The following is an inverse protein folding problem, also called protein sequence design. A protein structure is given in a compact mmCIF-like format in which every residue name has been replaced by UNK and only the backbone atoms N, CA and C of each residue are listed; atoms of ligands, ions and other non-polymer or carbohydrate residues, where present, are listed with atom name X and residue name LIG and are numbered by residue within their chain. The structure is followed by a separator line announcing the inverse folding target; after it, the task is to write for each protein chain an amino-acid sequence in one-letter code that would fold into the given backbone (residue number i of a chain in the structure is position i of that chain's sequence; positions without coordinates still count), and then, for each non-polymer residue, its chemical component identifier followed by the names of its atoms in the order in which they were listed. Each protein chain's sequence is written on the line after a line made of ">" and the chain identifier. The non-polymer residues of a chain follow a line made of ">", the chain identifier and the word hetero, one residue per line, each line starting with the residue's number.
data_IF_927337396468
#
_entry.id   IF_927337396468
#
_cell.length_a   1.000
_cell.length_b   1.000
_cell.length_c   1.000
_cell.angle_alpha   90.00
_cell.angle_beta   90.00
_cell.angle_gamma   90.00
#
_symmetry.space_group_name_H-M   'P 1'
#
loop_
_entity.id
_entity.type
_entity.pdbx_description
1 polymer ?
#
# COMPACT_ATOMS: atom_id res chain seq x y z
N UNK A 1 16.41 1.82 22.01
CA UNK A 1 16.07 2.52 21.35
C UNK A 1 16.57 3.65 20.55
N UNK A 2 15.93 4.11 19.38
CA UNK A 2 16.44 4.61 18.00
C UNK A 2 16.13 6.23 18.38
N UNK A 3 16.82 7.08 18.34
CA UNK A 3 15.93 8.58 18.20
C UNK A 3 16.24 9.37 16.66
N UNK A 4 14.87 9.80 16.33
CA UNK A 4 15.46 10.46 14.61
C UNK A 4 14.54 11.87 15.36
N UNK A 5 15.89 12.60 14.43
CA UNK A 5 15.01 14.40 14.39
C UNK A 5 14.12 14.34 13.55
N UNK A 6 13.05 14.57 13.97
CA UNK A 6 11.67 14.99 13.67
C UNK A 6 11.11 16.27 13.76
N UNK A 7 9.61 16.80 12.92
CA UNK A 7 8.86 17.56 13.15
C UNK A 7 7.53 16.91 14.05
N UNK A 8 7.34 17.40 15.25
CA UNK A 8 7.75 19.03 15.97
C UNK A 8 8.98 19.02 16.89
N UNK A 9 9.08 17.09 17.00
CA UNK A 9 10.32 17.03 18.15
C UNK A 9 10.59 15.65 17.68
N UNK A 10 12.15 15.36 18.46
CA UNK A 10 12.49 14.06 18.26
C UNK A 10 11.51 12.61 18.44
N UNK A 11 11.32 11.92 17.27
CA UNK A 11 10.62 10.24 17.54
C UNK A 11 11.80 9.75 17.90
N UNK A 12 11.27 8.94 18.71
CA UNK A 12 11.78 7.87 19.11
C UNK A 12 11.45 6.46 19.84
N UNK A 13 11.83 5.26 19.48
CA UNK A 13 11.07 4.12 19.26
C UNK A 13 11.94 2.79 19.19
N UNK A 14 11.62 1.94 19.67
CA UNK A 14 12.01 0.51 19.50
C UNK A 14 11.98 -0.11 18.30
N UNK A 15 12.96 -0.98 17.65
CA UNK A 15 12.94 -1.31 16.31
C UNK A 15 12.00 -2.65 16.24
N UNK A 16 12.00 -3.57 17.27
CA UNK A 16 11.19 -4.83 17.90
C UNK A 16 9.43 -4.54 18.10
N UNK A 17 9.40 -2.88 18.34
CA UNK A 17 8.08 -2.79 18.52
C UNK A 17 7.84 -1.62 17.47
N UNK A 18 8.23 -1.90 16.47
CA UNK A 18 7.53 -0.66 14.93
C UNK A 18 7.56 -1.67 14.24
N UNK A 19 6.48 -0.77 13.62
CA UNK A 19 6.20 -1.62 12.18
C UNK A 19 6.17 -0.88 11.29
N UNK A 20 7.43 -1.05 9.86
CA UNK A 20 6.95 0.43 8.50
C UNK A 20 5.83 -0.63 8.10
N UNK A 21 4.90 0.54 7.64
CA UNK A 21 3.13 0.09 6.74
C UNK A 21 3.93 0.76 5.30
N UNK A 22 4.00 0.33 4.24
CA UNK A 22 4.00 0.61 3.20
C UNK A 22 2.87 0.58 2.13
N UNK A 23 1.84 1.86 1.85
CA UNK A 23 1.12 2.24 1.57
C UNK A 23 0.30 2.11 0.30
N UNK A 24 -0.08 0.88 -0.43
CA UNK A 24 -0.32 0.70 -1.41
C UNK A 24 0.49 1.33 -3.10
N UNK A 25 1.78 0.85 -2.88
CA UNK A 25 2.55 1.15 -3.69
C UNK A 25 2.75 -0.13 -5.44
N UNK A 26 1.11 -0.03 -5.81
CA UNK A 26 0.66 -0.78 -6.67
C UNK A 26 1.51 -0.54 -8.27
N UNK A 27 1.02 -1.16 -9.02
CA UNK A 27 1.61 -0.80 -10.47
C UNK A 27 0.68 0.24 -11.32
N UNK A 28 -0.79 -0.53 -10.96
CA UNK A 28 -1.78 0.50 -11.49
C UNK A 28 -1.82 1.92 -10.99
N UNK A 29 -1.05 2.43 -10.31
CA UNK A 29 -1.08 3.99 -9.20
C UNK A 29 0.50 4.45 -9.90
N UNK A 30 1.12 3.90 -9.91
CA UNK A 30 2.44 4.40 -10.15
C UNK A 30 3.16 4.00 -11.77
N UNK A 31 2.62 3.18 -12.30
CA UNK A 31 3.10 2.76 -13.66
C UNK A 31 2.63 3.80 -14.84
N UNK A 32 3.44 4.36 -15.95
CA UNK A 32 2.53 4.88 -17.01
C UNK A 32 1.71 3.79 -17.97
N UNK A 33 0.70 4.67 -18.19
CA UNK A 33 -0.40 3.87 -18.63
C UNK A 33 -1.55 2.56 -17.60
N UNK A 34 -1.11 3.02 -16.10
CA UNK A 34 -1.65 2.49 -15.20
C UNK A 34 -2.79 2.85 -14.87
N UNK A 35 -3.87 2.44 -14.00
CA UNK A 35 -5.07 2.83 -13.80
C UNK A 35 -5.05 4.63 -13.57
N UNK A 36 -3.83 4.75 -13.00
CA UNK A 36 -4.34 6.25 -12.60
C UNK A 36 -3.65 7.19 -13.43
N UNK A 37 -3.11 6.54 -14.43
CA UNK A 37 -2.30 7.37 -15.74
C UNK A 37 -3.78 7.56 -16.84
N UNK A 38 -4.55 6.60 -16.77
CA UNK A 38 -5.41 6.46 -17.55
C UNK A 38 -7.11 7.59 -17.10
N UNK A 39 -6.83 7.92 -15.76
CA UNK A 39 -7.58 8.73 -15.13
C UNK A 39 -7.22 10.48 -15.87
N UNK A 40 -6.24 10.23 -16.37
CA UNK A 40 -5.26 11.57 -16.83
C UNK A 40 -4.38 12.44 -15.71
N UNK A 41 -4.36 11.40 -14.50
CA UNK A 41 -3.46 12.14 -13.15
C UNK A 41 -1.88 11.75 -13.98
N UNK A 42 -0.93 13.03 -13.73
CA UNK A 42 0.29 12.70 -13.59
C UNK A 42 1.01 11.78 -12.64
N UNK A 43 1.72 10.33 -13.29
CA UNK A 43 2.35 9.73 -12.01
C UNK A 43 3.58 9.78 -11.87
N UNK A 44 4.13 10.76 -12.58
CA UNK A 44 5.81 10.70 -12.59
C UNK A 44 6.01 10.89 -10.99
N UNK A 45 5.25 11.69 -10.43
CA UNK A 45 5.84 12.71 -8.83
C UNK A 45 5.67 10.69 -7.87
N UNK A 46 4.99 10.28 -7.96
CA UNK A 46 4.79 8.61 -7.33
C UNK A 46 6.39 7.67 -8.03
N UNK A 47 6.48 7.88 -9.00
CA UNK A 47 7.66 7.16 -9.53
C UNK A 47 9.30 7.07 -9.02
N UNK A 48 9.05 8.99 -8.73
CA UNK A 48 10.22 9.85 -7.82
C UNK A 48 10.67 9.22 -6.95
N UNK A 49 9.61 8.56 -6.00
CA UNK A 49 9.56 8.28 -4.71
C UNK A 49 10.11 6.54 -4.82
N UNK A 50 9.89 6.07 -5.51
CA UNK A 50 10.64 3.95 -5.37
C UNK A 50 11.70 4.23 -5.35
N UNK A 51 12.95 4.43 -5.52
CA UNK A 51 14.18 4.66 -4.87
C UNK A 51 14.33 4.40 -3.36
N UNK A 52 13.73 5.57 -2.92
CA UNK A 52 13.62 6.51 -1.47
C UNK A 52 12.74 5.11 -0.26
N UNK A 53 11.77 4.74 -1.15
CA UNK A 53 10.82 3.57 -0.21
C UNK A 53 11.46 2.41 -0.26
N UNK A 54 12.23 1.69 -1.51
CA UNK A 54 13.06 0.83 -1.59
C UNK A 54 14.25 0.84 -0.45
N UNK A 55 15.55 2.15 -0.13
CA UNK A 55 15.57 1.98 0.74
C UNK A 55 15.48 2.23 1.92
N UNK A 56 13.89 2.75 2.74
CA UNK A 56 13.16 2.80 3.71
C UNK A 56 12.91 1.15 4.14
N UNK A 57 12.80 0.02 2.96
CA UNK A 57 12.48 -1.44 3.16
C UNK A 57 13.35 -2.16 3.57
N UNK A 58 14.96 -1.47 3.35
CA UNK A 58 15.77 -1.93 3.02
C UNK A 58 16.17 -2.26 4.96
N UNK A 59 15.98 -0.91 4.82
CA UNK A 59 16.39 -0.50 6.22
C UNK A 59 15.47 -1.17 7.57
N UNK A 60 14.31 -0.73 7.32
CA UNK A 60 13.21 -1.42 8.25
C UNK A 60 13.72 -3.38 8.25
N UNK A 61 14.29 -4.05 6.94
CA UNK A 61 14.31 -5.53 7.19
C UNK A 61 15.95 -5.63 7.84
N UNK A 62 16.87 -4.45 7.61
CA UNK A 62 17.98 -4.70 8.37
C UNK A 62 18.01 -4.26 10.35
N UNK A 63 16.90 -3.58 10.53
CA UNK A 63 16.48 -3.41 11.62
C UNK A 63 15.74 -4.38 12.12
N UNK A 64 15.13 -5.35 11.06
CA UNK A 64 14.33 -6.79 11.89
C UNK A 64 12.63 -5.67 12.42
N UNK A 65 12.50 -4.68 11.64
CA UNK A 65 10.93 -4.14 12.12
C UNK A 65 9.98 -5.33 11.18
N UNK A 66 8.66 -5.12 11.87
CA UNK A 66 7.81 -5.41 11.27
C UNK A 66 7.56 -4.74 9.65
N UNK A 67 7.72 -5.67 8.49
CA UNK A 67 6.85 -4.78 7.18
C UNK A 67 5.78 -5.55 6.83
N UNK A 68 4.71 -4.52 6.88
CA UNK A 68 3.60 -3.85 6.62
C UNK A 68 3.28 -3.76 4.74
N UNK A 69 2.67 -4.22 4.22
CA UNK A 69 2.16 -3.87 2.81
C UNK A 69 0.53 -3.81 2.61
N UNK A 70 0.29 -3.00 2.04
CA UNK A 70 -1.24 -2.48 1.73
C UNK A 70 -1.25 -2.63 0.40
N UNK A 71 -2.49 -3.25 -0.14
CA UNK A 71 -3.41 -3.38 -1.18
C UNK A 71 -4.64 -2.44 -1.55
N UNK A 72 -4.81 -1.26 -2.39
CA UNK A 72 -6.41 -1.55 -2.29
C UNK A 72 -6.93 -2.40 -3.23
N UNK A 73 -7.79 -2.90 -3.20
CA UNK A 73 -8.14 -4.29 -3.90
C UNK A 73 -9.23 -4.79 -3.52
N UNK A 74 -10.35 -5.48 -4.54
CA UNK A 74 -11.29 -5.86 -4.20
C UNK A 74 -11.14 -7.32 -4.51
N UNK A 75 -12.09 -8.32 -4.42
CA UNK A 75 -12.43 -9.33 -4.41
C UNK A 75 -12.91 -9.76 -6.12
N UNK A 76 -12.97 -10.41 -6.93
CA UNK A 76 -13.36 -10.46 -8.62
C UNK A 76 -14.48 -10.70 -8.51
N UNK A 77 -15.28 -10.76 -7.49
CA UNK A 77 -16.70 -10.71 -7.41
C UNK A 77 -17.53 -9.31 -6.96
N UNK A 78 -16.40 -8.37 -6.62
CA UNK A 78 -16.44 -6.83 -6.00
C UNK A 78 -17.59 -7.26 -4.87
N UNK A 79 -17.74 -7.88 -4.16
CA UNK A 79 -18.84 -8.00 -3.41
C UNK A 79 -17.82 -7.42 -2.42
N UNK A 80 -17.39 -7.37 -1.96
CA UNK A 80 -16.16 -6.24 -0.65
C UNK A 80 -15.90 -4.50 -1.19
N UNK A 81 -16.38 -4.51 -2.53
CA UNK A 81 -17.04 -2.94 -3.29
C UNK A 81 -18.16 -2.28 -2.92
N UNK A 82 -18.53 -1.32 -2.54
CA UNK A 82 -19.76 -0.75 -2.69
C UNK A 82 -19.99 -0.16 -3.60
N UNK A 83 -21.20 0.17 -3.81
CA UNK A 83 -21.92 0.74 -4.73
C UNK A 83 -21.61 2.26 -4.77
N UNK A 84 -21.27 3.12 -3.69
CA UNK A 84 -21.10 4.57 -4.22
C UNK A 84 -19.40 4.57 -4.11
N UNK A 85 -18.57 3.62 -4.41
CA UNK A 85 -17.38 3.21 -4.88
C UNK A 85 -17.47 2.87 -6.21
N UNK A 86 -17.80 2.36 -6.78
CA UNK A 86 -18.21 1.69 -8.32
C UNK A 86 -18.69 3.00 -8.89
N UNK A 87 -19.61 3.61 -8.26
CA UNK A 87 -20.46 4.87 -9.36
C UNK A 87 -19.64 6.25 -9.05
N UNK A 88 -18.73 5.66 -8.55
CA UNK A 88 -18.15 7.64 -8.06
C UNK A 88 -17.33 7.57 -9.10
N UNK A 89 -17.79 9.57 -9.69
CA UNK A 89 -17.16 10.65 -11.02
C UNK A 89 -17.48 9.80 -12.20
N UNK A 90 -18.80 8.75 -12.38
CA UNK A 90 -18.95 8.90 -13.75
C UNK A 90 -17.55 8.40 -14.50
N UNK A 91 -17.19 7.42 -14.31
CA UNK A 91 -15.92 7.07 -15.04
C UNK A 91 -15.90 6.31 -16.23
N UNK A 92 -15.17 6.40 -17.33
CA UNK A 92 -15.66 5.79 -18.49
C UNK A 92 -14.97 4.50 -18.71
N UNK A 93 -13.93 4.15 -17.38
CA UNK A 93 -13.36 3.18 -16.54
C UNK A 93 -13.16 2.86 -15.35
N UNK A 94 -14.28 2.03 -15.08
CA UNK A 94 -14.17 1.83 -13.20
C UNK A 94 -13.25 0.74 -12.48
N UNK A 95 -13.61 0.73 -11.53
CA UNK A 95 -13.51 -0.55 -10.75
C UNK A 95 -13.87 -2.11 -11.33
N UNK A 96 -13.40 -2.80 -11.59
CA UNK A 96 -13.66 -4.20 -12.25
C UNK A 96 -13.73 -4.10 -13.73
N UNK A 97 -13.56 -3.51 -14.78
CA UNK A 97 -13.58 -3.28 -15.72
C UNK A 97 -12.26 -3.59 -16.24
N UNK A 98 -11.85 -4.29 -17.59
CA UNK A 98 -10.53 -4.14 -18.44
C UNK A 98 -9.80 -3.59 -18.65
N UNK A 99 -9.00 -2.87 -18.01
CA UNK A 99 -7.92 -1.96 -18.10
C UNK A 99 -6.27 -2.00 -19.20
N UNK A 100 -5.64 -1.42 -19.05
CA UNK A 100 -4.04 -1.95 -19.62
C UNK A 100 -3.61 -2.55 -18.88
N UNK A 101 -3.70 -3.36 -17.68
CA UNK A 101 -2.88 -3.96 -16.89
C UNK A 101 -4.18 -4.77 -16.20
N UNK A 102 -5.22 -5.22 -16.39
CA UNK A 102 -6.50 -6.10 -16.09
C UNK A 102 -7.34 -5.37 -15.54
N UNK A 103 -7.89 -6.13 -14.76
CA UNK A 103 -9.05 -5.62 -14.00
C UNK A 103 -8.98 -4.80 -13.38
N UNK A 104 -9.43 -3.92 -13.56
CA UNK A 104 -9.04 -2.25 -12.12
C UNK A 104 -9.46 -2.46 -10.68
N UNK A 105 -8.11 -2.45 -10.21
CA UNK A 105 -8.44 -2.34 -8.65
C UNK A 105 -9.09 -4.04 -8.09
N UNK A 106 -8.92 -5.18 -8.60
CA UNK A 106 -9.19 -6.48 -8.64
C UNK A 106 -8.00 -6.96 -7.94
N UNK A 107 -7.96 -7.95 -7.22
CA UNK A 107 -7.71 -8.92 -6.31
C UNK A 107 -6.82 -9.99 -7.86
N UNK A 108 -5.64 -9.80 -8.21
CA UNK A 108 -4.37 -10.91 -8.99
C UNK A 108 -4.44 -10.31 -9.88
N UNK A 109 -5.08 -9.49 -10.30
CA UNK A 109 -4.42 -8.23 -11.29
C UNK A 109 -3.56 -8.54 -11.62
N UNK A 110 -2.28 -7.76 -12.36
CA UNK A 110 -0.99 -7.39 -12.85
C UNK A 110 -1.18 -6.33 -12.21
N UNK A 111 -2.40 -4.97 -12.86
CA UNK A 111 -1.85 -3.89 -12.23
C UNK A 111 -1.93 -3.77 -10.70
N UNK A 112 -3.22 -4.54 -9.99
CA UNK A 112 -3.22 -4.90 -8.70
C UNK A 112 -1.98 -5.07 -7.97
N UNK A 113 -1.28 -5.99 -8.55
CA UNK A 113 0.48 -6.09 -7.41
C UNK A 113 1.50 -4.51 -7.03
N UNK A 114 1.60 -5.00 -6.18
CA UNK A 114 3.02 -4.45 -5.41
C UNK A 114 4.04 -3.88 -7.08
N UNK A 115 4.76 -2.67 -6.77
CA UNK A 115 5.73 -2.75 -7.65
C UNK A 115 6.89 -4.38 -7.90
N UNK A 116 7.41 -4.76 -8.49
CA UNK A 116 8.26 -5.60 -8.03
C UNK A 116 9.78 -5.05 -6.88
N UNK A 117 9.97 -3.47 -7.99
CA UNK A 117 11.04 -3.31 -6.88
C UNK A 117 11.08 -3.19 -5.29
N UNK A 118 9.99 -3.27 -4.87
CA UNK A 118 8.97 -2.92 -3.64
C UNK A 118 8.53 -4.33 -2.94
N UNK A 119 8.56 -5.66 -4.07
CA UNK A 119 7.79 -6.45 -3.69
C UNK A 119 8.19 -7.17 -2.14
N UNK A 120 7.04 -7.41 -1.53
CA UNK A 120 7.03 -8.28 0.17
C UNK A 120 7.87 -9.41 -0.40
N UNK A 121 8.50 -9.73 0.80
CA UNK A 121 9.66 -10.81 1.22
C UNK A 121 8.69 -11.72 2.09
N UNK A 122 9.12 -13.19 2.51
CA UNK A 122 9.00 -14.04 3.40
C UNK A 122 9.00 -13.66 4.42
N UNK A 123 7.85 -13.36 5.60
CA UNK A 123 7.47 -13.01 6.72
C UNK A 123 7.23 -11.54 6.77
N UNK A 124 6.60 -11.03 5.81
CA UNK A 124 6.23 -9.77 5.61
C UNK A 124 4.88 -9.88 5.57
N UNK A 125 3.86 -8.77 5.83
CA UNK A 125 2.49 -9.11 6.05
C UNK A 125 1.78 -8.05 4.34
N UNK A 126 1.13 -8.78 3.94
CA UNK A 126 0.70 -7.72 2.55
C UNK A 126 -1.04 -8.19 3.24
N UNK A 127 -2.21 -6.48 3.25
CA UNK A 127 -3.14 -6.32 3.56
C UNK A 127 -3.99 -6.05 2.50
N UNK A 128 -4.78 -6.11 1.55
CA UNK A 128 -5.65 -6.30 0.95
C UNK A 128 -6.91 -5.29 1.65
N UNK A 129 -6.94 -4.03 1.11
CA UNK A 129 -8.12 -3.33 1.72
C UNK A 129 -9.26 -2.88 1.09
N UNK A 130 -10.34 -3.17 0.79
CA UNK A 130 -11.24 -2.59 0.04
C UNK A 130 -11.95 -1.04 -0.04
N UNK A 131 -11.37 -0.52 1.06
CA UNK A 131 -11.07 1.05 1.69
C UNK A 131 -9.61 1.64 1.12
N UNK A 132 -9.69 3.19 1.14
CA UNK A 132 -8.50 4.11 1.88
C UNK A 132 -7.75 3.78 2.85
N UNK A 133 -8.41 3.66 4.01
CA UNK A 133 -7.81 3.04 5.46
C UNK A 133 -7.22 2.06 5.23
N UNK A 134 -5.87 2.08 5.49
CA UNK A 134 -5.26 0.30 6.46
C UNK A 134 -6.33 -0.62 7.20
N UNK A 135 -6.59 0.38 8.17
CA UNK A 135 -7.48 -0.77 9.41
C UNK A 135 -9.09 -1.14 8.76
N UNK A 136 -9.48 -0.30 7.87
CA UNK A 136 -10.93 -0.38 7.42
C UNK A 136 -11.38 -1.96 6.97
N UNK A 137 -12.13 -2.79 7.50
CA UNK A 137 -12.48 -3.64 7.12
C UNK A 137 -11.08 -4.94 6.93
N UNK A 138 -10.12 -4.87 7.49
CA UNK A 138 -8.57 -5.64 7.62
C UNK A 138 -8.80 -6.07 8.83
N UNK A 139 -7.61 -7.00 9.55
CA UNK A 139 -7.14 -7.54 10.76
C UNK A 139 -6.09 -6.71 10.70
N UNK A 140 -5.38 -5.64 10.36
CA UNK A 140 -4.34 -5.05 10.42
C UNK A 140 -4.06 -4.46 11.99
N UNK A 141 -5.37 -3.99 12.64
CA UNK A 141 -5.17 -3.33 14.23
C UNK A 141 -4.84 -4.94 14.91
N UNK A 142 -5.65 -6.26 14.89
CA UNK A 142 -5.24 -7.31 15.45
C UNK A 142 -4.05 -7.46 15.50
N UNK A 143 -3.63 -7.82 14.07
CA UNK A 143 -1.97 -8.51 13.74
C UNK A 143 -1.02 -7.22 14.56
N UNK A 144 -1.25 -5.95 14.80
CA UNK A 144 -0.31 -5.34 15.13
C UNK A 144 -0.45 -5.63 16.75
N UNK A 145 -1.41 -5.82 17.57
CA UNK A 145 -1.39 -6.00 18.54
C UNK A 145 -0.77 -7.02 19.40
N UNK A 146 -0.99 -8.35 18.46
CA UNK A 146 -0.87 -9.63 18.36
C UNK A 146 0.83 -9.90 18.08
N UNK A 147 1.88 -9.20 17.54
CA UNK A 147 3.03 -8.47 17.95
C UNK A 147 3.99 -7.54 18.81
N UNK A 148 2.52 -6.76 19.83
CA UNK A 148 3.31 -6.13 20.22
C UNK A 148 3.40 -4.76 19.99
N UNK A 149 3.24 -4.04 18.32
CA UNK A 149 3.69 -2.79 17.84
C UNK A 149 2.96 -1.94 18.59
N UNK A 150 3.41 -0.80 18.51
CA UNK A 150 3.39 0.74 19.64
C UNK A 150 3.58 1.85 18.64
N UNK A 151 4.58 1.44 17.71
CA UNK A 151 5.36 2.64 16.79
C UNK A 151 4.91 2.07 15.32
N UNK A 152 4.46 3.46 14.37
CA UNK A 152 4.08 2.56 13.30
C UNK A 152 5.07 3.91 12.33
N UNK A 153 5.78 3.51 11.18
CA UNK A 153 6.52 4.33 10.11
C UNK A 153 6.10 4.12 8.87
N UNK A 154 5.39 5.38 7.97
CA UNK A 154 4.54 5.27 7.38
C UNK A 154 5.22 5.57 5.69
N UNK A 155 4.82 4.88 4.94
CA UNK A 155 5.17 5.33 2.98
C UNK A 155 4.06 4.98 2.11
N UNK A 156 5.02 5.24 1.00
CA UNK A 156 3.31 5.19 -0.02
C UNK A 156 3.10 6.38 -0.71
#
# INVERSE_FOLDING_TARGET
>A
MITVDAIPYPYQFDSRHTALVVIDMQRDFVEEGGFGSVLGNDVRPLTIIVPTVAKLLALAREQNMLVIHTRESHLPDLSDCPPAKLKRGNPTLGIGDEGPMGRILVRGEPGNQILPLLAPQDGELVIDKPGKGAFYATDLHAQLQARGITHLLFSG
#
